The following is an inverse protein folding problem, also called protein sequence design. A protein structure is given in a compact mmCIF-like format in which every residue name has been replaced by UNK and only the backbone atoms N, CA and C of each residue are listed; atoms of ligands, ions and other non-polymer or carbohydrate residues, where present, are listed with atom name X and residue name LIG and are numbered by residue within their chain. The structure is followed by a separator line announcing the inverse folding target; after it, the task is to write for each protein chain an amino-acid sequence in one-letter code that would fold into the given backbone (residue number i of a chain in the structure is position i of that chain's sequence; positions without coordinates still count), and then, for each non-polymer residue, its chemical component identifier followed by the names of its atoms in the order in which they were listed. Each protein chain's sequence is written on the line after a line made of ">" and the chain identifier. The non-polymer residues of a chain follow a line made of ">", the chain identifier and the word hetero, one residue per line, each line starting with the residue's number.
data_IF_198618534459
#
_entry.id   IF_198618534459
#
_cell.length_a   1.000
_cell.length_b   1.000
_cell.length_c   1.000
_cell.angle_alpha   90.00
_cell.angle_beta   90.00
_cell.angle_gamma   90.00
#
_symmetry.space_group_name_H-M   'P 1'
#
loop_
_entity.id
_entity.type
_entity.pdbx_description
1 polymer ?
#
# COMPACT_ATOMS: atom_id res chain seq x y z
N UNK A 1 3.98 17.06 -13.35
CA UNK A 1 2.48 17.68 -13.59
C UNK A 1 2.31 18.45 -12.33
N UNK A 2 1.62 19.84 -12.35
CA UNK A 2 2.02 21.15 -11.13
C UNK A 2 0.76 21.24 -11.31
N UNK A 3 0.37 22.36 -9.98
CA UNK A 3 -1.02 22.97 -9.42
C UNK A 3 -0.63 24.23 -9.53
N UNK A 4 -1.49 25.26 -9.31
CA UNK A 4 -1.05 26.75 -10.13
C UNK A 4 -1.89 27.56 -9.54
N UNK A 5 -2.08 28.45 -8.47
CA UNK A 5 -2.89 29.41 -8.22
C UNK A 5 -2.65 30.99 -8.40
N UNK A 6 -3.48 32.13 -8.47
CA UNK A 6 -3.22 33.39 -8.70
C UNK A 6 -4.81 33.91 -8.00
N UNK A 7 -4.33 35.15 -6.80
CA UNK A 7 -5.42 36.03 -6.24
C UNK A 7 -5.20 36.79 -7.42
N UNK A 8 -6.96 36.88 -7.40
CA UNK A 8 -7.80 37.79 -8.48
C UNK A 8 -7.09 39.69 -8.09
N UNK A 9 -6.77 40.10 -9.02
CA UNK A 9 -6.05 41.90 -8.77
C UNK A 9 -4.79 41.50 -8.07
N UNK A 10 -4.28 40.58 -7.88
CA UNK A 10 -2.63 40.81 -7.17
C UNK A 10 -1.86 40.10 -7.98
N UNK A 11 -0.33 40.55 -7.92
CA UNK A 11 0.80 39.89 -8.23
C UNK A 11 0.95 38.78 -7.36
N UNK A 12 0.10 38.51 -6.29
CA UNK A 12 0.36 37.01 -5.66
C UNK A 12 0.46 35.66 -5.95
N UNK A 13 1.17 34.74 -6.90
CA UNK A 13 0.88 33.76 -7.74
C UNK A 13 1.56 33.03 -6.20
N UNK A 14 1.39 31.26 -6.75
CA UNK A 14 1.80 30.25 -6.23
C UNK A 14 1.64 28.88 -6.87
N UNK A 15 3.32 28.57 -7.76
CA UNK A 15 3.38 27.14 -8.37
C UNK A 15 3.89 26.20 -7.81
N UNK A 16 3.82 24.90 -7.93
CA UNK A 16 4.10 23.45 -7.27
C UNK A 16 4.12 22.18 -8.31
N UNK A 17 4.80 20.93 -8.05
CA UNK A 17 4.76 20.44 -8.49
C UNK A 17 4.49 19.15 -7.34
N UNK A 18 3.80 18.26 -8.11
CA UNK A 18 3.16 16.80 -7.20
C UNK A 18 4.20 15.74 -7.56
N UNK A 19 4.95 14.94 -6.58
CA UNK A 19 4.89 13.41 -6.80
C UNK A 19 4.20 12.13 -7.55
N UNK A 20 4.44 11.59 -7.74
CA UNK A 20 3.32 10.11 -7.42
C UNK A 20 2.08 10.20 -7.69
N UNK A 21 1.39 9.02 -8.34
CA UNK A 21 -0.05 9.17 -8.94
C UNK A 21 -0.72 10.67 -9.38
N UNK A 22 -0.09 11.31 -10.57
CA UNK A 22 -0.15 12.64 -10.95
C UNK A 22 -1.90 12.40 -11.40
N UNK A 23 -2.91 13.06 -11.02
CA UNK A 23 -4.30 13.14 -11.91
C UNK A 23 -4.61 14.72 -12.17
N UNK A 24 -5.46 15.04 -13.62
CA UNK A 24 -5.93 16.51 -13.11
C UNK A 24 -7.03 17.21 -11.80
N UNK A 25 -7.72 16.10 -11.71
CA UNK A 25 -8.44 16.57 -10.33
C UNK A 25 -7.90 16.28 -9.17
N UNK A 26 -6.67 15.21 -8.72
CA UNK A 26 -5.73 15.56 -7.80
C UNK A 26 -4.89 16.79 -7.41
N UNK A 27 -4.51 17.31 -8.81
CA UNK A 27 -3.36 18.73 -8.99
C UNK A 27 -4.46 19.87 -8.85
N UNK A 28 -5.87 19.78 -9.30
CA UNK A 28 -6.75 20.87 -8.73
C UNK A 28 -7.31 20.75 -7.30
N UNK A 29 -7.43 19.39 -6.55
CA UNK A 29 -7.25 19.55 -5.25
C UNK A 29 -6.14 20.39 -4.18
N UNK A 30 -5.21 19.64 -4.85
CA UNK A 30 -3.67 20.73 -4.55
C UNK A 30 -3.41 22.10 -4.61
N UNK A 31 -4.11 22.72 -5.97
CA UNK A 31 -4.02 24.45 -5.85
C UNK A 31 -4.77 24.69 -4.92
N UNK A 32 -6.28 24.37 -4.68
CA UNK A 32 -7.26 24.82 -3.40
C UNK A 32 -6.67 24.48 -2.30
N UNK A 33 -6.02 23.75 -2.10
CA UNK A 33 -5.78 23.04 -0.85
C UNK A 33 -4.41 24.46 -0.68
N UNK A 34 -3.47 25.13 -1.21
CA UNK A 34 -2.09 25.31 -1.00
C UNK A 34 -2.58 26.92 -0.86
N UNK A 35 -3.83 26.84 -1.50
CA UNK A 35 -4.50 28.36 -2.00
C UNK A 35 -5.17 28.55 -0.39
N UNK A 36 -5.53 27.86 0.19
CA UNK A 36 -6.51 28.04 2.04
C UNK A 36 -5.43 28.10 2.62
N UNK A 37 -4.60 27.68 2.27
CA UNK A 37 -3.43 27.39 3.17
C UNK A 37 -2.62 29.14 3.88
N UNK A 38 -2.72 30.28 2.49
CA UNK A 38 -2.23 31.67 2.73
C UNK A 38 -3.88 32.46 2.98
N UNK A 39 -4.90 31.80 2.87
CA UNK A 39 -6.05 32.56 3.51
C UNK A 39 -5.99 32.89 4.80
N UNK A 40 -6.38 34.00 5.63
CA UNK A 40 -6.06 34.11 7.04
C UNK A 40 -7.41 33.27 7.86
N UNK A 41 -7.67 33.39 9.21
CA UNK A 41 -8.88 32.93 9.58
C UNK A 41 -9.90 33.51 9.89
N UNK A 42 -10.72 33.22 9.91
CA UNK A 42 -12.51 34.04 9.74
C UNK A 42 -12.56 34.64 8.25
N UNK A 43 -12.33 33.68 7.52
CA UNK A 43 -12.25 34.64 6.03
C UNK A 43 -13.38 34.03 5.39
N UNK A 44 -14.00 34.66 4.44
CA UNK A 44 -15.05 34.49 3.45
C UNK A 44 -14.54 34.22 2.05
N UNK A 45 -14.11 33.09 1.60
CA UNK A 45 -13.31 33.10 0.65
C UNK A 45 -13.76 31.95 -0.68
N UNK A 46 -13.77 32.76 -1.82
CA UNK A 46 -14.06 32.55 -3.30
C UNK A 46 -13.33 31.91 -4.36
N UNK A 47 -13.48 30.59 -4.21
CA UNK A 47 -12.27 29.93 -5.45
C UNK A 47 -12.90 29.78 -6.61
N UNK A 48 -12.05 29.86 -7.94
CA UNK A 48 -13.31 29.97 -8.84
C UNK A 48 -12.04 28.66 -9.65
N UNK A 49 -12.65 27.54 -10.07
CA UNK A 49 -12.30 26.40 -10.89
C UNK A 49 -12.23 26.04 -12.17
N UNK A 50 -11.96 25.57 -13.06
CA UNK A 50 -12.68 24.49 -14.21
C UNK A 50 -12.48 23.15 -14.19
N UNK A 51 -12.56 22.86 -12.17
CA UNK A 51 -12.79 21.29 -12.01
C UNK A 51 -14.05 21.11 -11.51
N UNK A 52 -14.97 20.99 -12.55
CA UNK A 52 -16.30 20.05 -11.72
C UNK A 52 -16.08 19.23 -10.75
N UNK A 53 -14.87 18.17 -11.29
CA UNK A 53 -14.94 16.82 -10.35
C UNK A 53 -14.43 16.98 -8.89
N UNK A 54 -13.42 18.37 -8.42
CA UNK A 54 -12.86 18.54 -7.93
C UNK A 54 -13.65 19.44 -6.72
N UNK A 55 -14.76 20.33 -7.20
CA UNK A 55 -15.59 20.92 -6.74
C UNK A 55 -16.99 20.23 -5.94
N UNK A 56 -17.46 19.01 -6.82
CA UNK A 56 -18.10 17.84 -6.63
C UNK A 56 -17.89 17.36 -5.59
N UNK A 57 -16.32 16.82 -5.68
CA UNK A 57 -15.75 16.03 -4.55
C UNK A 57 -15.57 16.63 -3.21
N UNK A 58 -14.96 18.21 -3.08
CA UNK A 58 -15.16 18.74 -2.09
C UNK A 58 -16.85 19.04 -1.28
N UNK A 59 -17.71 19.72 -2.55
CA UNK A 59 -19.02 19.65 -1.74
C UNK A 59 -19.77 18.44 -1.20
N UNK A 60 -19.33 17.20 -1.59
CA UNK A 60 -19.64 16.09 -1.59
C UNK A 60 -18.64 15.42 -0.05
N UNK A 61 -17.50 15.61 0.51
CA UNK A 61 -16.95 15.75 1.99
C UNK A 61 -17.54 16.68 2.62
N UNK A 62 -18.09 18.01 2.41
CA UNK A 62 -18.96 18.43 3.12
C UNK A 62 -19.86 18.23 3.94
N UNK A 63 -21.08 17.61 2.57
CA UNK A 63 -21.88 16.67 3.11
C UNK A 63 -21.93 15.65 3.96
N UNK A 64 -20.80 14.94 3.83
CA UNK A 64 -20.36 13.56 4.66
C UNK A 64 -19.82 13.71 6.31
N UNK A 65 -20.00 15.64 6.74
CA UNK A 65 -20.04 15.67 7.94
C UNK A 65 -21.04 14.66 9.10
N UNK A 66 -20.53 13.79 9.88
CA UNK A 66 -21.15 12.64 10.81
C UNK A 66 -21.23 11.76 10.15
N UNK A 67 -21.22 11.25 9.22
CA UNK A 67 -21.44 10.07 8.68
C UNK A 67 -20.35 8.98 8.56
N UNK A 68 -19.97 7.85 9.00
CA UNK A 68 -19.58 6.50 9.05
C UNK A 68 -18.17 6.69 8.47
N UNK A 69 -17.01 6.84 8.92
CA UNK A 69 -15.88 6.92 8.47
C UNK A 69 -14.99 6.16 6.80
N UNK A 70 -15.87 4.78 7.24
CA UNK A 70 -15.77 4.05 6.07
C UNK A 70 -15.92 4.22 4.47
N UNK A 71 -17.23 5.67 4.34
CA UNK A 71 -17.34 6.39 2.93
C UNK A 71 -16.49 6.96 2.55
N UNK A 72 -15.76 7.97 3.63
CA UNK A 72 -14.70 8.84 3.61
C UNK A 72 -13.30 7.97 2.64
N UNK A 73 -13.35 7.24 3.56
CA UNK A 73 -12.07 6.68 2.74
C UNK A 73 -12.14 5.27 1.72
N UNK A 74 -13.33 5.73 0.89
CA UNK A 74 -13.71 5.08 -0.58
C UNK A 74 -13.85 6.10 -1.55
N UNK A 75 -13.71 7.69 -0.79
CA UNK A 75 -13.15 8.83 -2.13
C UNK A 75 -12.09 9.26 -2.63
N UNK A 76 -12.22 9.03 -3.92
CA UNK A 76 -10.47 9.30 -4.54
C UNK A 76 -10.06 10.37 -3.89
N UNK A 77 -8.42 10.53 -3.99
CA UNK A 77 -8.14 11.51 -3.68
C UNK A 77 -8.53 12.10 -2.01
N UNK A 78 -9.17 11.25 -1.07
CA UNK A 78 -9.54 11.49 0.26
C UNK A 78 -8.54 12.26 1.40
N UNK A 79 -7.33 11.76 0.95
CA UNK A 79 -6.64 12.82 2.10
C UNK A 79 -6.84 14.26 1.75
N UNK A 80 -6.60 14.40 0.44
CA UNK A 80 -6.51 16.19 -0.43
C UNK A 80 -7.90 17.02 0.34
N UNK A 81 -9.05 15.89 0.05
CA UNK A 81 -10.31 16.57 0.61
C UNK A 81 -10.64 16.47 1.76
N UNK A 82 -9.63 15.44 2.83
CA UNK A 82 -10.06 16.01 3.90
C UNK A 82 -9.37 17.11 4.41
N UNK A 83 -7.95 17.58 4.22
CA UNK A 83 -6.72 18.51 4.25
C UNK A 83 -7.92 19.65 4.25
N UNK A 84 -8.57 20.17 2.90
CA UNK A 84 -9.57 21.09 2.75
C UNK A 84 -10.44 21.38 3.67
N UNK A 85 -11.24 20.40 3.86
CA UNK A 85 -11.73 20.39 5.04
C UNK A 85 -11.64 20.78 6.75
N UNK A 86 -10.80 20.25 6.58
CA UNK A 86 -10.30 19.97 8.08
C UNK A 86 -9.17 21.53 8.09
N UNK A 87 -8.83 22.10 7.03
CA UNK A 87 -8.06 23.68 7.07
C UNK A 87 -9.65 24.47 7.34
N UNK A 88 -10.43 24.26 6.33
CA UNK A 88 -11.36 25.02 6.31
C UNK A 88 -12.43 24.97 7.38
N UNK A 89 -12.40 23.78 8.65
CA UNK A 89 -13.08 24.19 10.15
C UNK A 89 -11.88 24.84 10.94
N UNK A 90 -10.73 24.46 10.83
CA UNK A 90 -9.79 25.26 11.49
C UNK A 90 -9.15 26.71 11.40
N UNK A 91 -9.40 26.94 10.20
CA UNK A 91 -9.56 28.42 10.03
C UNK A 91 -10.74 29.13 9.90
N UNK A 92 -12.06 28.15 9.69
CA UNK A 92 -13.24 29.26 10.09
C UNK A 92 -13.49 29.44 8.61
N UNK A 93 -12.98 29.51 7.63
CA UNK A 93 -13.07 29.58 6.51
C UNK A 93 -14.23 29.34 6.02
N UNK A 94 -15.16 30.70 5.43
CA UNK A 94 -16.38 30.25 4.27
C UNK A 94 -16.20 30.03 2.87
N UNK A 95 -15.54 28.46 2.59
CA UNK A 95 -15.42 28.46 1.55
C UNK A 95 -16.15 28.21 0.37
N UNK A 96 -16.63 29.13 -0.68
CA UNK A 96 -17.57 29.10 -1.77
C UNK A 96 -17.19 29.12 -3.33
N UNK A 97 -17.20 27.60 -3.54
CA UNK A 97 -16.34 27.08 -4.87
C UNK A 97 -17.39 27.71 -6.03
N UNK A 98 -17.01 27.82 -7.27
CA UNK A 98 -17.59 28.81 -8.79
C UNK A 98 -16.92 27.87 -9.82
N UNK A 99 -17.27 27.30 -10.32
CA UNK A 99 -17.37 26.97 -11.65
C UNK A 99 -16.96 27.81 -12.49
N UNK A 100 -15.30 27.69 -13.73
CA UNK A 100 -15.56 28.69 -14.50
C UNK A 100 -15.38 27.45 -15.94
N UNK A 101 -16.07 28.04 -17.20
CA UNK A 101 -15.36 27.11 -18.95
C UNK A 101 -14.03 27.57 -18.93
N UNK A 102 -13.74 26.22 -18.73
CA UNK A 102 -12.08 26.08 -19.45
C UNK A 102 -12.40 26.30 -20.85
N UNK A 103 -11.02 27.00 -21.29
CA UNK A 103 -10.54 27.88 -22.70
C UNK A 103 -11.92 28.62 -22.99
N UNK A 104 -12.24 29.28 -22.10
CA UNK A 104 -13.18 30.60 -22.58
C UNK A 104 -12.83 31.98 -22.12
N UNK A 105 -11.54 32.03 -22.68
CA UNK A 105 -10.73 33.30 -22.64
C UNK A 105 -10.59 33.84 -21.04
N UNK A 106 -10.94 33.46 -20.14
CA UNK A 106 -10.96 34.37 -18.29
C UNK A 106 -9.36 34.28 -18.17
N UNK A 107 -9.35 35.61 -18.00
CA UNK A 107 -7.62 36.07 -18.02
C UNK A 107 -7.06 35.65 -17.04
N UNK A 108 -7.77 35.34 -15.55
CA UNK A 108 -7.50 34.26 -14.39
C UNK A 108 -6.69 32.93 -13.90
N UNK A 109 -8.24 32.66 -14.95
CA UNK A 109 -7.88 30.94 -15.27
C UNK A 109 -7.07 30.65 -16.35
N UNK A 110 -6.55 31.28 -17.42
CA UNK A 110 -5.92 31.34 -18.18
C UNK A 110 -4.57 31.41 -17.84
N UNK A 111 -4.04 32.36 -16.81
CA UNK A 111 -3.05 32.93 -15.96
C UNK A 111 -2.16 31.78 -15.13
N UNK A 112 -3.37 30.81 -14.31
CA UNK A 112 -3.38 29.89 -13.13
C UNK A 112 -2.87 28.71 -14.20
N UNK A 113 -3.80 28.35 -15.89
CA UNK A 113 -3.30 27.23 -16.34
C UNK A 113 -1.66 26.89 -16.91
N UNK A 114 -1.33 28.16 -16.84
CA UNK A 114 -0.10 28.60 -17.35
C UNK A 114 1.02 28.31 -15.90
N UNK A 115 0.41 28.87 -14.98
CA UNK A 115 1.17 28.80 -13.95
C UNK A 115 1.30 27.00 -13.10
N UNK A 116 0.35 26.47 -13.47
CA UNK A 116 0.20 24.83 -13.06
C UNK A 116 1.15 24.35 -14.21
N UNK A 117 1.30 24.59 -15.34
CA UNK A 117 2.41 23.90 -16.47
C UNK A 117 3.80 24.72 -16.14
N UNK A 118 4.39 25.31 -16.00
CA UNK A 118 5.24 26.19 -14.82
C UNK A 118 5.88 25.25 -14.00
N UNK A 119 5.14 25.17 -12.71
CA UNK A 119 5.22 24.13 -11.46
C UNK A 119 5.46 22.38 -11.99
N UNK A 120 4.57 22.46 -12.73
CA UNK A 120 5.42 20.86 -13.34
C UNK A 120 6.78 20.75 -13.99
N UNK A 121 7.22 22.17 -14.84
CA UNK A 121 8.52 21.81 -15.45
C UNK A 121 9.39 22.51 -14.60
N UNK A 122 9.10 23.07 -13.70
CA UNK A 122 10.15 23.33 -12.59
C UNK A 122 10.28 22.44 -11.21
N UNK A 123 9.67 21.61 -11.48
CA UNK A 123 9.34 20.36 -10.30
C UNK A 123 10.16 19.04 -11.01
N UNK A 124 10.59 19.13 -12.59
CA UNK A 124 11.28 18.53 -12.61
C UNK A 124 12.97 18.66 -12.65
N UNK A 125 13.05 19.73 -12.31
CA UNK A 125 14.39 20.67 -12.75
C UNK A 125 14.80 21.22 -10.87
N UNK A 126 14.03 20.58 -10.25
CA UNK A 126 14.40 21.18 -8.69
C UNK A 126 13.23 20.31 -7.80
N UNK A 127 13.84 19.58 -6.99
CA UNK A 127 12.88 18.59 -5.73
C UNK A 127 12.22 19.51 -4.70
N UNK A 128 13.09 20.30 -4.39
CA UNK A 128 12.29 21.56 -3.66
C UNK A 128 11.25 22.39 -4.05
N UNK A 129 10.90 22.00 -5.35
CA UNK A 129 9.51 22.53 -5.86
C UNK A 129 8.48 21.53 -5.54
N UNK A 130 8.64 20.31 -5.05
CA UNK A 130 7.88 19.16 -4.96
C UNK A 130 6.83 19.70 -3.98
N UNK A 131 5.66 19.48 -3.34
CA UNK A 131 5.20 19.58 -2.46
C UNK A 131 4.82 17.87 -1.75
N UNK A 132 5.64 17.49 -0.72
CA UNK A 132 5.32 16.26 -0.34
C UNK A 132 3.96 16.65 0.45
N UNK A 133 2.88 15.89 0.20
CA UNK A 133 1.96 15.78 0.98
C UNK A 133 1.85 14.76 2.92
N UNK A 134 2.66 14.43 2.97
CA UNK A 134 3.75 13.97 4.26
C UNK A 134 3.55 15.19 5.35
N UNK A 135 3.99 16.30 4.80
CA UNK A 135 4.05 17.72 5.67
C UNK A 135 3.33 18.38 5.86
N UNK A 136 1.87 17.98 5.12
CA UNK A 136 0.98 19.28 5.17
C UNK A 136 -0.21 18.85 6.02
N UNK A 137 -0.61 17.30 6.25
CA UNK A 137 -1.10 16.55 7.22
C UNK A 137 -0.54 16.51 8.52
N UNK A 138 -1.80 17.29 9.45
CA UNK A 138 -1.52 16.80 10.84
C UNK A 138 -1.86 15.71 11.18
N UNK A 139 -0.69 14.85 12.52
CA UNK A 139 -0.46 13.57 12.68
C UNK A 139 -1.96 12.53 12.41
N UNK A 140 -2.83 12.24 12.71
CA UNK A 140 -3.63 11.74 12.50
C UNK A 140 -4.08 11.46 10.86
N UNK A 141 -3.94 12.60 10.07
CA UNK A 141 -4.22 12.06 8.53
C UNK A 141 -2.80 11.57 8.11
N UNK A 142 -1.89 11.93 8.72
CA UNK A 142 -0.50 11.33 8.56
C UNK A 142 -0.46 10.04 8.36
N UNK A 143 -0.82 9.20 9.39
CA UNK A 143 -0.83 7.79 9.90
C UNK A 143 -2.01 7.41 8.62
N UNK A 144 -2.84 7.77 8.77
CA UNK A 144 -3.65 7.18 7.49
C UNK A 144 -3.16 7.54 6.12
N UNK A 145 -2.49 8.13 5.94
CA UNK A 145 -1.69 8.78 4.51
C UNK A 145 -0.59 7.51 4.15
N UNK A 146 0.20 7.50 5.49
CA UNK A 146 1.36 6.34 5.21
C UNK A 146 0.72 5.17 4.77
N UNK A 147 -0.31 4.33 5.73
CA UNK A 147 -0.90 3.36 4.12
C UNK A 147 -1.07 3.46 2.80
N UNK A 148 -1.34 4.34 2.72
CA UNK A 148 -1.60 4.91 1.07
C UNK A 148 0.12 4.90 0.42
N UNK A 149 0.92 5.75 0.78
CA UNK A 149 2.14 5.64 0.75
C UNK A 149 3.20 4.24 1.08
N UNK A 150 2.57 3.31 1.67
CA UNK A 150 3.32 2.39 2.61
C UNK A 150 4.36 2.33 0.99
N UNK A 151 5.63 2.57 1.65
CA UNK A 151 6.92 1.96 1.16
C UNK A 151 7.17 0.49 0.48
N UNK A 152 7.19 0.00 1.19
CA UNK A 152 6.87 -1.58 0.89
C UNK A 152 5.68 -1.95 -0.37
N UNK A 153 4.76 -1.38 -0.32
CA UNK A 153 3.69 -1.67 -1.52
C UNK A 153 3.58 -0.73 -2.80
N UNK A 154 4.32 0.23 -2.89
CA UNK A 154 4.42 1.19 -4.16
C UNK A 154 5.26 0.96 -4.90
N UNK A 155 6.27 -0.23 -5.19
CA UNK A 155 7.16 -0.50 -6.11
C UNK A 155 5.84 -1.62 -6.55
N UNK A 156 5.59 -2.24 -5.53
CA UNK A 156 4.71 -3.91 -6.30
C UNK A 156 3.38 -3.08 -7.15
N UNK A 157 2.64 -2.16 -6.24
CA UNK A 157 1.61 -1.66 -7.13
C UNK A 157 2.16 -0.68 -8.31
N UNK A 158 2.95 0.07 -8.18
CA UNK A 158 3.21 0.74 -9.67
C UNK A 158 3.65 -0.39 -11.05
N UNK A 159 4.29 -1.65 -9.89
CA UNK A 159 4.48 -2.92 -11.21
C UNK A 159 3.26 -3.40 -11.77
N UNK A 160 1.97 -2.53 -12.00
CA UNK A 160 0.62 -3.19 -11.77
C UNK A 160 0.43 -4.18 -13.44
N UNK A 161 1.66 -4.57 -14.06
CA UNK A 161 1.62 -5.40 -15.21
C UNK A 161 2.38 -6.57 -14.70
N UNK A 162 1.44 -7.93 -14.21
CA UNK A 162 1.38 -9.34 -14.92
C UNK A 162 2.65 -10.30 -13.55
N UNK A 163 2.84 -10.01 -12.64
CA UNK A 163 4.36 -10.32 -11.94
C UNK A 163 3.25 -11.29 -11.15
N UNK A 164 2.17 -10.74 -10.25
CA UNK A 164 1.34 -11.68 -8.99
C UNK A 164 0.00 -12.50 -9.29
N UNK A 165 -0.29 -13.11 -8.69
CA UNK A 165 -1.07 -14.06 -8.72
C UNK A 165 -2.50 -13.43 -7.80
N UNK A 166 -2.87 -11.92 -8.04
CA UNK A 166 -3.83 -10.92 -6.93
C UNK A 166 -5.15 -11.86 -7.21
N UNK A 167 -6.13 -12.43 -7.61
CA UNK A 167 -6.93 -13.18 -7.52
C UNK A 167 -6.69 -13.98 -5.66
N UNK A 168 -5.41 -14.42 -5.50
CA UNK A 168 -5.77 -15.36 -4.72
C UNK A 168 -5.00 -14.65 -3.42
N UNK A 169 -4.44 -13.84 -3.39
CA UNK A 169 -4.34 -12.34 -2.34
C UNK A 169 -5.29 -11.94 -2.17
N UNK A 170 -6.19 -11.18 -2.79
CA UNK A 170 -7.34 -10.82 -2.08
C UNK A 170 -8.67 -11.88 -1.72
N UNK A 171 -8.76 -12.84 -2.01
CA UNK A 171 -9.56 -13.61 -1.73
C UNK A 171 -9.42 -14.12 -0.22
N UNK A 172 -7.57 -14.70 -0.44
CA UNK A 172 -7.29 -14.97 0.84
C UNK A 172 -8.11 -14.30 2.22
N UNK A 173 -7.19 -12.73 1.96
CA UNK A 173 -7.43 -11.54 2.73
C UNK A 173 -9.52 -11.70 3.01
N UNK A 174 -10.03 -12.02 2.28
CA UNK A 174 -11.86 -12.16 2.09
C UNK A 174 -12.28 -13.49 3.17
N UNK A 175 -11.64 -14.43 2.83
CA UNK A 175 -12.07 -15.65 3.35
C UNK A 175 -11.19 -15.72 5.26
N UNK A 176 -10.01 -14.91 5.73
CA UNK A 176 -9.69 -14.60 7.42
C UNK A 176 -10.61 -13.79 7.85
N UNK A 177 -11.07 -12.49 7.05
CA UNK A 177 -11.54 -11.94 7.47
C UNK A 177 -13.31 -12.07 7.62
N UNK A 178 -13.91 -13.42 7.14
CA UNK A 178 -15.10 -13.70 7.31
C UNK A 178 -16.25 -12.70 7.33
N UNK A 179 -15.75 -11.71 6.44
CA UNK A 179 -16.07 -10.39 5.61
C UNK A 179 -16.79 -9.25 7.27
N UNK A 180 -16.78 -9.91 8.17
CA UNK A 180 -17.18 -9.33 9.52
C UNK A 180 -16.33 -9.43 10.28
N UNK A 181 -14.80 -10.00 10.29
CA UNK A 181 -13.85 -10.43 11.65
C UNK A 181 -14.84 -10.52 12.81
N UNK A 182 -15.65 -11.79 12.78
CA UNK A 182 -16.29 -12.36 14.23
C UNK A 182 -15.83 -12.86 15.70
N UNK A 183 -14.69 -12.45 15.56
CA UNK A 183 -13.98 -13.53 16.78
C UNK A 183 -12.64 -12.56 16.94
N UNK A 184 -11.58 -12.85 18.46
CA UNK A 184 -10.55 -12.16 18.97
C UNK A 184 -9.61 -13.74 18.21
N UNK A 185 -10.19 -14.30 17.76
CA UNK A 185 -9.17 -15.15 17.08
C UNK A 185 -8.84 -15.04 15.52
N UNK A 186 -10.28 -14.74 14.77
CA UNK A 186 -9.77 -14.26 13.49
C UNK A 186 -9.30 -13.13 13.22
N UNK A 187 -9.27 -12.13 14.36
CA UNK A 187 -8.82 -10.82 14.32
C UNK A 187 -7.25 -10.89 14.59
N UNK A 188 -7.49 -11.58 15.53
CA UNK A 188 -5.35 -11.89 15.57
C UNK A 188 -5.02 -12.47 14.17
N UNK A 189 -5.26 -13.41 13.53
CA UNK A 189 -4.87 -13.91 12.48
C UNK A 189 -5.16 -12.82 11.01
N UNK A 190 -6.03 -12.26 11.27
CA UNK A 190 -5.96 -11.03 9.88
C UNK A 190 -4.83 -9.84 10.34
N UNK A 191 -4.84 -9.46 11.71
CA UNK A 191 -3.60 -8.26 11.89
C UNK A 191 -2.26 -8.63 11.89
N UNK A 192 -1.98 -10.04 12.08
CA UNK A 192 -0.72 -10.86 12.15
C UNK A 192 -0.42 -11.12 10.22
N UNK A 193 -1.44 -11.10 9.21
CA UNK A 193 -0.94 -11.60 7.77
C UNK A 193 -1.16 -9.62 7.31
N UNK A 194 -1.77 -8.69 8.04
CA UNK A 194 -1.54 -7.25 7.67
C UNK A 194 0.07 -7.01 7.99
N UNK A 195 0.40 -7.70 9.12
CA UNK A 195 1.49 -7.15 9.79
C UNK A 195 2.78 -7.47 8.42
N UNK A 196 2.59 -9.27 8.49
CA UNK A 196 3.28 -9.25 7.79
C UNK A 196 2.93 -8.89 6.30
N UNK A 197 2.33 -8.25 6.08
CA UNK A 197 2.02 -7.95 4.67
C UNK A 197 2.86 -6.29 4.43
N UNK A 198 2.92 -5.42 5.49
CA UNK A 198 3.00 -4.17 5.47
C UNK A 198 4.31 -3.77 6.13
N UNK A 199 5.22 -4.81 6.31
CA UNK A 199 6.37 -5.07 7.10
C UNK A 199 6.24 -4.10 8.92
N UNK A 200 5.30 -4.64 9.03
CA UNK A 200 4.77 -3.94 10.56
C UNK A 200 5.14 -5.22 12.02
N UNK A 201 5.84 -6.36 11.60
CA UNK A 201 6.21 -7.36 12.28
C UNK A 201 7.13 -6.64 13.03
N UNK A 202 7.05 -6.88 14.58
CA UNK A 202 8.38 -6.40 15.83
C UNK A 202 9.79 -7.11 15.31
N UNK A 203 10.41 -6.78 14.18
CA UNK A 203 11.19 -7.36 13.87
C UNK A 203 12.35 -6.32 14.77
N UNK A 204 13.40 -6.48 14.77
CA UNK A 204 14.92 -5.34 15.27
C UNK A 204 14.82 -4.37 14.73
N UNK A 205 14.82 -4.28 13.27
CA UNK A 205 14.93 -2.80 12.33
C UNK A 205 13.41 -2.24 12.88
N UNK A 206 12.27 -2.47 13.31
CA UNK A 206 10.67 -1.92 13.41
C UNK A 206 11.58 -1.38 14.95
N UNK A 207 11.79 -2.85 15.85
CA UNK A 207 12.17 -1.96 17.05
C UNK A 207 13.12 -0.90 17.39
N UNK A 208 14.27 -1.13 16.69
CA UNK A 208 15.17 0.20 16.53
C UNK A 208 14.67 1.59 15.90
N UNK A 209 13.92 1.49 15.24
CA UNK A 209 12.87 2.66 14.88
C UNK A 209 11.91 3.42 15.98
N UNK A 210 11.46 2.65 16.97
CA UNK A 210 11.02 3.02 18.03
C UNK A 210 11.78 3.68 19.20
N UNK A 211 12.67 2.82 19.51
CA UNK A 211 13.61 2.55 20.71
C UNK A 211 14.82 2.48 20.41
N UNK A 212 15.56 3.36 20.97
CA UNK A 212 17.03 3.67 20.61
C UNK A 212 18.05 2.64 21.16
N UNK A 213 17.59 2.09 22.57
CA UNK A 213 17.90 0.86 23.26
C UNK A 213 17.79 -0.52 22.47
N UNK A 214 17.20 -0.36 21.36
CA UNK A 214 17.62 -1.81 20.22
C UNK A 214 18.68 -1.51 19.14
N UNK A 215 19.42 -0.66 19.31
CA UNK A 215 20.45 -0.10 17.88
C UNK A 215 21.57 -0.81 18.28
N UNK A 216 21.81 -1.47 19.07
CA UNK A 216 23.31 -2.77 19.02
C UNK A 216 22.74 -3.93 18.78
N UNK A 217 21.53 -4.39 18.74
CA UNK A 217 21.18 -5.36 18.86
C UNK A 217 21.23 -5.64 16.97
N UNK A 218 21.61 -7.19 16.99
CA UNK A 218 21.52 -8.24 16.29
C UNK A 218 20.67 -9.23 15.97
N UNK A 219 20.14 -9.76 14.53
CA UNK A 219 19.39 -10.97 14.66
C UNK A 219 19.31 -11.77 15.54
N UNK A 220 18.24 -12.26 16.43
CA UNK A 220 18.07 -13.10 17.83
C UNK A 220 18.07 -14.33 16.99
N UNK A 221 17.94 -14.35 16.13
CA UNK A 221 17.73 -15.70 15.32
C UNK A 221 19.67 -16.15 14.87
N UNK A 222 20.46 -16.01 14.13
CA UNK A 222 21.75 -15.97 14.04
C UNK A 222 22.62 -15.49 15.23
N UNK A 223 22.68 -14.20 15.57
CA UNK A 223 23.40 -13.44 15.98
C UNK A 223 24.74 -13.18 15.58
N UNK A 224 24.35 -12.66 13.84
CA UNK A 224 25.59 -12.45 13.11
C UNK A 224 25.22 -10.90 12.78
N UNK A 225 23.89 -10.92 11.85
CA UNK A 225 23.76 -9.51 10.83
C UNK A 225 22.52 -9.20 11.79
N UNK A 226 22.46 -7.53 11.25
CA UNK A 226 21.57 -6.48 11.14
C UNK A 226 20.03 -7.39 10.80
N UNK A 227 18.86 -7.52 11.85
CA UNK A 227 17.79 -8.08 11.35
C UNK A 227 16.84 -7.36 11.04
N UNK A 228 16.21 -7.69 9.60
CA UNK A 228 15.02 -6.85 8.54
C UNK A 228 14.35 -8.14 9.02
N UNK A 229 12.93 -7.91 8.26
CA UNK A 229 12.45 -8.95 7.98
C UNK A 229 12.73 -9.47 6.33
N UNK A 230 13.39 -8.97 5.67
CA UNK A 230 14.03 -9.70 3.97
C UNK A 230 15.11 -10.68 5.12
N UNK A 231 16.11 -10.24 6.03
CA UNK A 231 17.15 -11.13 6.17
C UNK A 231 16.60 -11.96 7.34
N UNK A 232 15.50 -12.04 8.05
CA UNK A 232 14.63 -12.97 8.77
C UNK A 232 13.93 -14.18 7.78
N UNK A 233 14.02 -14.02 6.52
CA UNK A 233 13.55 -14.92 5.22
C UNK A 233 15.03 -15.53 4.87
N UNK A 234 16.05 -15.30 4.76
CA UNK A 234 17.49 -16.14 4.64
C UNK A 234 18.14 -16.49 5.44
N UNK A 235 18.07 -15.89 6.75
CA UNK A 235 18.78 -15.85 8.07
C UNK A 235 19.05 -17.93 8.61
N UNK A 236 20.59 -17.48 8.81
CA UNK A 236 20.79 -19.19 8.90
C UNK A 236 20.07 -19.78 10.16
N UNK A 237 19.97 -18.98 11.15
CA UNK A 237 18.73 -19.63 11.82
C UNK A 237 17.50 -19.86 12.33
N UNK A 238 16.94 -19.08 10.92
CA UNK A 238 15.83 -19.76 10.91
C UNK A 238 15.13 -20.91 9.60
N UNK A 239 16.21 -21.19 8.50
CA UNK A 239 16.92 -22.25 7.78
C UNK A 239 15.68 -23.36 7.72
N UNK A 240 15.82 -23.89 8.99
CA UNK A 240 15.03 -24.94 9.13
C UNK A 240 13.60 -25.47 9.75
N UNK A 241 13.34 -23.56 9.85
CA UNK A 241 12.23 -23.38 10.15
C UNK A 241 10.99 -23.59 8.99
N UNK A 242 12.02 -22.66 7.60
CA UNK A 242 11.21 -22.47 6.24
C UNK A 242 11.24 -24.14 5.85
N UNK A 243 12.38 -24.33 6.17
CA UNK A 243 12.10 -26.05 5.33
C UNK A 243 11.06 -26.98 6.11
N UNK A 244 10.86 -27.22 7.19
CA UNK A 244 9.72 -27.53 7.87
C UNK A 244 8.84 -26.85 7.24
N UNK A 245 8.19 -25.74 7.42
CA UNK A 245 6.78 -24.85 6.58
C UNK A 245 6.67 -25.75 5.46
N UNK A 246 7.65 -25.27 4.61
CA UNK A 246 7.34 -25.76 2.89
C UNK A 246 7.11 -26.97 3.16
N UNK A 247 7.89 -27.95 3.71
CA UNK A 247 7.49 -28.91 3.77
C UNK A 247 6.17 -29.62 4.00
N UNK A 248 5.79 -29.19 5.13
CA UNK A 248 4.23 -29.62 5.73
C UNK A 248 3.25 -28.92 4.75
N UNK A 249 3.80 -27.55 3.98
CA UNK A 249 2.77 -26.94 2.71
C UNK A 249 2.54 -28.01 1.68
N UNK A 250 3.87 -28.41 1.52
CA UNK A 250 3.87 -29.13 0.28
C UNK A 250 2.74 -30.27 0.29
N UNK A 251 3.29 -31.29 1.15
CA UNK A 251 2.32 -32.40 2.20
C UNK A 251 0.76 -32.31 2.02
N UNK A 252 0.60 -31.36 2.39
CA UNK A 252 -0.97 -30.49 2.32
C UNK A 252 -1.36 -30.14 1.19
N UNK A 253 -0.73 -29.65 0.38
CA UNK A 253 -1.01 -29.22 -1.13
C UNK A 253 -1.74 -31.15 -1.68
N UNK A 254 -0.56 -31.85 -2.08
CA UNK A 254 -0.65 -32.74 -2.93
C UNK A 254 -1.98 -33.69 -1.77
N UNK A 255 -1.84 -33.33 -0.79
CA UNK A 255 -3.76 -34.20 -0.32
C UNK A 255 -4.98 -33.65 -0.49
N UNK A 256 -4.49 -32.14 -1.16
CA UNK A 256 -5.65 -31.71 -1.91
C UNK A 256 -5.38 -31.79 -3.14
N UNK A 257 -4.79 -31.79 -4.03
CA UNK A 257 -4.22 -32.53 -5.18
C UNK A 257 -5.02 -33.69 -5.84
N UNK A 258 -4.55 -34.58 -4.74
CA UNK A 258 -5.08 -35.96 -4.83
C UNK A 258 -6.55 -36.30 -4.60
N UNK A 259 -7.30 -35.18 -3.30
CA UNK A 259 -9.10 -35.62 -3.15
C UNK A 259 -9.45 -35.14 -4.30
N UNK A 260 -8.77 -33.75 -5.46
CA UNK A 260 -9.84 -33.15 -6.05
C UNK A 260 -9.39 -33.52 -7.64
N UNK A 261 -8.30 -34.51 -8.31
CA UNK A 261 -8.01 -34.98 -9.58
C UNK A 261 -7.33 -36.14 -8.90
N UNK A 262 -8.09 -38.08 -9.45
CA UNK A 262 -7.32 -39.07 -9.49
C UNK A 262 -6.85 -39.20 -10.91
N UNK A 263 -6.25 -38.22 -11.74
CA UNK A 263 -5.87 -38.69 -12.94
C UNK A 263 -4.13 -38.27 -13.20
N UNK A 264 -4.25 -37.13 -12.04
CA UNK A 264 -2.69 -36.75 -12.61
C UNK A 264 -1.79 -36.64 -11.28
N UNK A 265 -1.05 -37.73 -11.18
CA UNK A 265 0.31 -37.38 -10.30
C UNK A 265 1.13 -36.92 -10.28
N UNK A 266 0.77 -35.42 -9.49
CA UNK A 266 2.03 -34.77 -9.04
C UNK A 266 3.06 -35.00 -8.39
N UNK A 267 4.17 -35.51 -8.27
CA UNK A 267 4.58 -36.10 -7.43
C UNK A 267 5.62 -34.93 -6.14
N UNK A 268 6.17 -35.40 -5.05
CA UNK A 268 6.38 -34.19 -4.28
C UNK A 268 7.79 -32.98 -4.41
N UNK A 269 8.34 -34.23 -4.96
CA UNK A 269 9.57 -33.00 -5.97
C UNK A 269 9.28 -32.38 -6.59
N UNK A 270 8.31 -32.53 -7.59
CA UNK A 270 8.07 -31.92 -8.81
C UNK A 270 6.71 -30.39 -8.30
N UNK A 271 6.26 -30.38 -7.16
CA UNK A 271 5.38 -29.77 -6.52
C UNK A 271 6.56 -28.81 -5.88
N UNK A 272 7.45 -29.56 -5.37
CA UNK A 272 8.37 -28.41 -4.71
C UNK A 272 9.16 -27.61 -5.43
N UNK A 273 9.64 -28.10 -6.39
CA UNK A 273 10.21 -27.10 -7.63
C UNK A 273 9.26 -25.84 -7.93
N UNK A 274 8.18 -26.32 -8.55
CA UNK A 274 6.62 -25.57 -8.86
C UNK A 274 6.63 -24.75 -7.85
N UNK A 275 6.79 -24.86 -6.86
CA UNK A 275 6.10 -23.84 -5.34
C UNK A 275 6.99 -22.88 -5.17
N UNK A 276 8.39 -23.64 -5.00
CA UNK A 276 9.82 -22.90 -4.39
C UNK A 276 10.65 -22.84 -5.81
N UNK A 277 10.50 -22.25 -6.58
CA UNK A 277 11.57 -22.12 -8.10
C UNK A 277 13.17 -22.58 -7.22
N UNK A 278 13.32 -21.68 -6.36
CA UNK A 278 14.51 -21.42 -5.91
C UNK A 278 15.40 -22.54 -5.30
N UNK A 279 14.46 -23.88 -5.46
CA UNK A 279 15.36 -24.83 -5.00
C UNK A 279 15.55 -25.64 -6.56
N UNK A 280 15.39 -25.24 -7.47
CA UNK A 280 16.18 -25.76 -8.34
C UNK A 280 17.46 -24.74 -8.67
N UNK A 281 18.95 -25.28 -8.89
CA UNK A 281 19.83 -24.95 -8.24
C UNK A 281 20.02 -23.60 -9.54
N UNK A 282 19.34 -23.87 -10.65
CA UNK A 282 19.39 -22.43 -11.24
C UNK A 282 18.69 -21.18 -10.95
N UNK A 283 18.50 -21.47 -9.82
CA UNK A 283 17.32 -20.19 -9.62
C UNK A 283 17.53 -20.06 -7.85
N UNK A 284 18.52 -20.46 -7.26
CA UNK A 284 19.15 -20.27 -5.64
C UNK A 284 18.75 -18.79 -4.98
N UNK A 285 19.25 -17.92 -6.10
CA UNK A 285 19.09 -16.51 -5.62
C UNK A 285 17.68 -15.83 -5.67
N UNK A 286 16.89 -16.54 -6.10
CA UNK A 286 15.30 -16.47 -5.62
C UNK A 286 14.84 -16.56 -4.34
N UNK A 287 15.64 -17.40 -3.67
CA UNK A 287 15.12 -17.71 -2.10
C UNK A 287 14.21 -16.47 -1.72
N UNK A 288 15.51 -15.21 -1.56
CA UNK A 288 14.94 -14.03 -0.54
C UNK A 288 14.05 -13.52 -1.33
N UNK A 289 13.34 -13.60 -2.52
CA UNK A 289 12.40 -12.84 -3.39
C UNK A 289 11.31 -13.72 -2.83
N UNK A 290 11.12 -15.41 -3.27
CA UNK A 290 10.04 -16.28 -3.01
C UNK A 290 9.37 -16.00 -1.41
N UNK A 291 10.24 -16.36 -0.74
CA UNK A 291 10.14 -16.27 0.91
C UNK A 291 9.06 -14.95 1.31
N UNK A 292 10.00 -13.58 0.79
CA UNK A 292 9.49 -12.36 0.58
C UNK A 292 8.24 -11.80 0.28
N UNK A 293 8.11 -12.35 -0.85
CA UNK A 293 6.30 -12.17 -1.60
C UNK A 293 5.65 -12.98 -0.89
N UNK A 294 5.92 -14.36 -0.39
CA UNK A 294 4.85 -15.25 0.00
C UNK A 294 4.67 -14.62 1.74
N UNK A 295 5.28 -14.39 2.73
CA UNK A 295 5.28 -13.44 3.90
C UNK A 295 4.73 -11.96 3.00
N UNK A 296 4.42 -11.51 2.26
CA UNK A 296 3.46 -10.40 1.95
C UNK A 296 2.03 -11.19 1.29
N UNK A 297 2.12 -12.28 1.48
CA UNK A 297 0.88 -13.02 0.84
C UNK A 297 0.24 -12.86 -0.65
N UNK A 298 1.71 -13.12 -1.62
CA UNK A 298 1.56 -12.93 -2.66
C UNK A 298 2.44 -13.86 -3.24
N UNK A 299 1.81 -14.42 -4.31
CA UNK A 299 2.42 -15.91 -5.46
C UNK A 299 2.60 -15.48 -6.79
N UNK A 300 3.80 -15.35 -7.21
CA UNK A 300 3.76 -15.65 -8.46
C UNK A 300 3.39 -15.99 -10.24
N UNK A 301 2.68 -15.13 -10.49
CA UNK A 301 1.93 -15.96 -11.98
C UNK A 301 2.41 -16.81 -12.35
N UNK A 302 3.64 -16.30 -12.61
CA UNK A 302 4.72 -17.46 -13.47
C UNK A 302 4.59 -19.12 -12.61
N UNK A 303 4.51 -19.19 -11.23
CA UNK A 303 4.28 -19.92 -10.20
C UNK A 303 3.21 -20.54 -11.05
N UNK A 304 2.03 -20.12 -10.82
CA UNK A 304 0.23 -20.72 -11.18
C UNK A 304 0.40 -20.77 -12.48
N UNK A 305 1.15 -20.45 -13.50
CA UNK A 305 0.99 -20.74 -14.43
C UNK A 305 1.22 -21.86 -14.88
N UNK A 306 2.71 -22.46 -14.16
CA UNK A 306 3.01 -23.33 -14.38
C UNK A 306 2.64 -25.01 -13.83
N UNK A 307 2.06 -24.69 -12.44
CA UNK A 307 0.85 -25.57 -12.23
C UNK A 307 -0.24 -25.60 -12.82
N UNK A 308 -0.52 -25.02 -13.28
CA UNK A 308 -1.71 -25.15 -14.61
C UNK A 308 -1.79 -25.75 -15.57
N UNK A 309 -0.54 -25.82 -16.03
CA UNK A 309 -0.11 -26.33 -17.57
C UNK A 309 -0.60 -28.29 -16.85
N UNK A 310 -0.71 -28.63 -15.27
CA UNK A 310 -0.72 -30.19 -14.73
C UNK A 310 -1.89 -29.87 -14.04
N UNK A 311 -2.72 -28.73 -13.99
CA UNK A 311 -4.18 -28.89 -12.76
C UNK A 311 -4.99 -27.91 -13.67
N UNK A 312 -6.31 -28.25 -13.15
CA UNK A 312 -7.71 -27.31 -14.20
C UNK A 312 -7.55 -25.67 -13.01
N UNK A 313 -8.04 -25.02 -13.94
CA UNK A 313 -8.16 -23.68 -13.69
C UNK A 313 -8.72 -23.33 -12.49
N UNK A 314 -9.76 -24.09 -11.89
CA UNK A 314 -10.36 -24.03 -10.63
C UNK A 314 -9.78 -24.39 -9.51
N UNK A 315 -8.88 -26.09 -9.86
CA UNK A 315 -8.02 -26.44 -8.91
C UNK A 315 -6.99 -25.25 -8.45
N UNK A 316 -6.15 -24.80 -9.40
CA UNK A 316 -5.21 -23.60 -9.57
C UNK A 316 -5.61 -22.60 -8.50
N UNK A 317 -6.50 -22.14 -8.93
CA UNK A 317 -6.93 -21.04 -7.87
C UNK A 317 -6.80 -21.46 -6.08
N UNK A 318 -7.60 -22.59 -6.45
CA UNK A 318 -8.09 -22.83 -4.65
C UNK A 318 -6.53 -23.25 -4.26
N UNK A 319 -5.13 -23.51 -4.97
CA UNK A 319 -4.50 -24.09 -4.25
C UNK A 319 -3.43 -22.70 -4.11
N UNK A 320 -3.68 -21.59 -4.92
CA UNK A 320 -3.02 -20.61 -4.64
C UNK A 320 -3.18 -20.18 -3.32
N UNK A 321 -4.75 -19.88 -3.10
CA UNK A 321 -5.29 -19.72 -1.97
C UNK A 321 -5.18 -20.47 -0.53
N UNK A 322 -4.55 -21.59 -1.28
CA UNK A 322 -4.02 -22.63 0.27
C UNK A 322 -2.90 -22.50 0.82
N UNK A 323 -2.39 -22.03 -0.71
CA UNK A 323 -0.65 -21.80 -0.04
C UNK A 323 -0.38 -20.84 0.42
N UNK A 324 -0.91 -19.46 0.27
CA UNK A 324 -0.72 -18.23 0.98
C UNK A 324 -0.95 -18.44 2.40
N UNK A 325 -1.89 -19.42 2.33
CA UNK A 325 -3.21 -19.47 3.88
C UNK A 325 -2.29 -20.32 4.96
N UNK A 326 -2.02 -21.48 4.33
CA UNK A 326 -1.14 -22.32 4.77
C UNK A 326 0.19 -21.58 5.34
N UNK A 327 0.78 -20.99 4.30
CA UNK A 327 2.14 -20.45 4.53
C UNK A 327 2.23 -19.57 5.79
N UNK A 328 1.10 -18.25 5.89
CA UNK A 328 0.62 -17.13 7.23
C UNK A 328 1.01 -17.96 8.51
N UNK A 329 -0.31 -19.17 8.17
CA UNK A 329 -0.41 -20.14 9.63
C UNK A 329 0.47 -20.74 9.63
N UNK A 330 1.61 -21.53 8.88
CA UNK A 330 2.99 -21.88 9.79
C UNK A 330 4.11 -21.26 9.87
N UNK A 331 4.49 -19.92 8.94
CA UNK A 331 4.83 -18.91 9.73
C UNK A 331 5.09 -18.27 11.35
N UNK A 332 3.46 -18.47 11.43
CA UNK A 332 3.17 -18.07 12.53
C UNK A 332 3.49 -18.66 14.15
N UNK A 333 3.10 -19.58 13.45
CA UNK A 333 2.95 -20.84 14.72
C UNK A 333 4.40 -22.02 14.73
N UNK A 334 5.25 -21.72 13.74
CA UNK A 334 6.47 -22.34 13.70
C UNK A 334 7.54 -21.47 13.78
N UNK A 335 7.91 -20.26 13.40
CA UNK A 335 8.69 -19.48 12.64
C UNK A 335 8.70 -17.93 13.77
N UNK A 336 7.70 -17.34 13.57
CA UNK A 336 7.61 -16.36 14.25
C UNK A 336 7.22 -16.40 15.79
N UNK A 337 6.72 -17.05 16.42
CA UNK A 337 6.60 -17.75 17.68
C UNK A 337 7.57 -17.82 18.57
N UNK A 338 8.87 -18.55 17.94
CA UNK A 338 9.80 -19.13 18.51
C UNK A 338 10.76 -18.24 18.31
N UNK A 339 10.59 -17.17 17.19
CA UNK A 339 11.65 -15.87 17.54
C UNK A 339 10.97 -14.53 18.67
N UNK A 340 9.54 -15.02 18.63
CA UNK A 340 9.12 -14.00 19.44
C UNK A 340 9.65 -14.54 21.05
N UNK A 341 10.01 -16.18 20.97
CA UNK A 341 10.14 -16.39 22.58
C UNK A 341 11.64 -16.40 22.66
N UNK A 342 12.58 -16.03 21.45
CA UNK A 342 14.42 -15.86 22.21
C UNK A 342 14.28 -14.38 21.33
N UNK A 343 13.29 -13.26 21.43
CA UNK A 343 13.59 -11.97 21.97
C UNK A 343 13.09 -11.49 23.29
N UNK A 344 12.71 -12.98 24.28
CA UNK A 344 12.22 -12.32 25.61
C UNK A 344 13.08 -12.58 26.48
#
# INVERSE_FOLDING_TARGET
>A
MGAGWIVKNTEIDFTCGITYFPSSTRLELLAILTALLTVPINNNTHIYTDSQLAIDSINNMLQLKGIIERKLFKQNNYILLYAIVDLGYIKKINLILYKVKGHSGCIWNDKADKLAKKGSELALENEDRIVDLELILNNNAIYEANWSYNKYWNDIFIDRHKNWYWDAHWETIKRVNHFNCNSFKTNGELIHIIKCQNNLLLTIDNLKHRLNIYNNLLCSMCNKEEETLKHLTICEGTQENFEVIENQIIIKILKIIKKHNSKNNISYNELKKILFKYKDEVTSELKEKNRVELTRGLISSSIMMNLQQKISRKLNKIIANKTINLFHKFFRSILWKQYCEKMQ
#
